data_IF_704989044055
#
_entry.id   IF_704989044055
#
_cell.length_a   1.000
_cell.length_b   1.000
_cell.length_c   1.000
_cell.angle_alpha   90.00
_cell.angle_beta   90.00
_cell.angle_gamma   90.00
#
_symmetry.space_group_name_H-M   'P 1'
#
loop_
_entity.id
_entity.type
_entity.pdbx_description
1 polymer ?
#
# COMPACT_ATOMS: atom_id res chain seq x y z
N UNK A 1 20.96 -0.96 11.20
CA UNK A 1 19.18 -0.47 11.31
C UNK A 1 18.66 -1.47 11.40
N UNK A 2 17.62 -1.07 12.25
CA UNK A 2 16.88 -2.77 12.47
C UNK A 2 15.50 -1.83 12.00
N UNK A 3 15.22 -2.42 10.72
CA UNK A 3 14.10 -1.77 10.10
C UNK A 3 13.02 -2.58 10.76
N UNK A 4 12.03 -1.95 11.65
CA UNK A 4 10.84 -2.16 12.27
C UNK A 4 9.78 -2.50 11.55
N UNK A 5 9.07 -3.82 11.63
CA UNK A 5 7.93 -4.12 10.60
C UNK A 5 6.62 -2.84 10.20
N UNK A 6 6.82 -1.76 11.37
CA UNK A 6 5.86 -0.85 11.44
C UNK A 6 6.41 0.47 10.29
N UNK A 7 8.06 0.22 10.39
CA UNK A 7 8.27 1.40 9.10
C UNK A 7 7.89 0.94 7.66
N UNK A 8 8.32 -0.48 7.68
CA UNK A 8 8.11 -1.11 6.06
C UNK A 8 6.52 -0.88 5.80
N UNK A 9 5.78 -1.22 7.13
CA UNK A 9 4.69 -1.08 6.48
C UNK A 9 3.67 0.37 6.01
N UNK A 10 4.54 1.24 6.69
CA UNK A 10 4.05 2.94 6.59
C UNK A 10 4.98 2.96 5.34
N UNK A 11 5.79 2.46 4.99
CA UNK A 11 6.45 2.81 3.47
C UNK A 11 5.88 2.29 2.60
N UNK A 12 5.15 1.38 2.61
CA UNK A 12 4.10 0.73 1.64
C UNK A 12 2.83 0.94 1.40
N UNK A 13 2.55 1.69 2.47
CA UNK A 13 1.03 2.25 2.64
C UNK A 13 1.43 3.83 1.56
N UNK A 14 2.82 4.20 1.70
CA UNK A 14 3.02 5.69 1.31
C UNK A 14 2.89 5.37 -0.42
N UNK A 15 4.03 3.97 -0.80
CA UNK A 15 4.23 3.91 -2.11
C UNK A 15 2.57 3.59 -3.06
N UNK A 16 1.56 2.75 -2.29
CA UNK A 16 0.23 2.29 -2.55
C UNK A 16 -0.02 3.88 -2.57
N UNK A 17 -0.06 4.85 -2.02
CA UNK A 17 -0.92 6.15 -2.47
C UNK A 17 -0.34 6.70 -3.52
N UNK A 18 1.21 6.95 -3.36
CA UNK A 18 1.31 7.22 -4.47
C UNK A 18 1.50 6.73 -5.96
N UNK A 19 1.11 5.39 -5.75
CA UNK A 19 0.99 5.14 -7.26
C UNK A 19 -1.05 5.05 -7.90
N UNK A 20 -1.94 5.43 -6.76
CA UNK A 20 -2.92 6.14 -6.69
C UNK A 20 -3.19 7.08 -7.43
N UNK A 21 -2.15 8.85 -6.58
CA UNK A 21 -1.96 9.62 -7.21
C UNK A 21 -1.19 9.61 -8.76
N UNK A 22 -0.64 9.02 -9.24
CA UNK A 22 -0.52 8.82 -10.48
C UNK A 22 -1.31 8.20 -11.39
N UNK A 23 -1.96 6.85 -11.11
CA UNK A 23 -3.21 6.42 -11.79
C UNK A 23 -4.38 7.92 -11.99
N UNK A 24 -5.01 8.51 -10.86
CA UNK A 24 -5.90 9.50 -10.92
C UNK A 24 -5.17 10.44 -11.74
N UNK A 25 -3.82 10.97 -11.60
CA UNK A 25 -3.37 12.16 -13.09
C UNK A 25 -3.32 11.19 -14.49
N UNK A 26 -3.23 10.09 -14.62
CA UNK A 26 -2.75 9.23 -15.81
C UNK A 26 -4.34 9.04 -16.66
N UNK A 27 -5.51 9.08 -16.11
CA UNK A 27 -6.65 9.17 -16.31
C UNK A 27 -7.26 10.30 -17.57
N UNK A 28 -6.89 10.21 -18.52
CA UNK A 28 -7.34 11.51 -19.35
C UNK A 28 -8.81 11.33 -19.58
N UNK A 29 -9.69 10.98 -19.49
CA UNK A 29 -11.01 11.12 -18.79
C UNK A 29 -11.49 10.05 -18.94
N UNK A 30 -11.19 8.44 -18.73
CA UNK A 30 -11.70 7.14 -18.00
C UNK A 30 -10.57 6.52 -17.01
N UNK A 31 -10.85 6.14 -16.64
CA UNK A 31 -10.34 5.20 -15.68
C UNK A 31 -9.92 3.87 -16.11
N UNK A 32 -10.82 3.60 -16.69
CA UNK A 32 -10.55 2.12 -17.81
C UNK A 32 -9.71 2.14 -19.01
N UNK A 33 -8.32 2.66 -18.81
CA UNK A 33 -7.17 2.80 -19.19
C UNK A 33 -6.11 1.09 -18.55
N UNK A 34 -6.12 0.94 -19.84
CA UNK A 34 -4.46 -0.23 -19.38
C UNK A 34 -3.93 0.27 -18.03
N UNK A 35 -3.37 1.07 -18.34
CA UNK A 35 -2.35 1.70 -17.36
C UNK A 35 -2.84 2.10 -16.30
N UNK A 36 -4.16 2.95 -16.12
CA UNK A 36 -4.87 2.71 -14.76
C UNK A 36 -5.50 1.43 -14.02
N UNK A 37 -5.70 1.09 -15.28
CA UNK A 37 -5.55 -0.55 -14.20
C UNK A 37 -4.92 -1.20 -13.50
N UNK A 38 -3.50 -1.32 -14.13
CA UNK A 38 -2.61 -2.06 -14.13
C UNK A 38 -1.83 -1.48 -12.53
N UNK A 39 -1.90 0.59 -12.62
CA UNK A 39 -1.44 1.00 -11.44
C UNK A 39 -2.72 0.50 -9.94
N UNK A 40 -3.70 1.02 -10.72
CA UNK A 40 -4.80 0.46 -9.42
C UNK A 40 -4.59 -1.22 -8.36
N UNK A 41 -4.35 -2.23 -9.67
CA UNK A 41 -4.26 -3.63 -9.28
C UNK A 41 -2.60 -2.89 -7.79
N UNK A 42 -1.84 -3.29 -8.49
CA UNK A 42 -0.42 -2.43 -7.94
C UNK A 42 -0.60 -1.76 -6.48
N UNK A 43 -1.28 -0.65 -6.40
CA UNK A 43 -1.74 0.10 -5.47
C UNK A 43 -2.59 -0.84 -4.39
N UNK A 44 -3.48 -1.78 -4.81
CA UNK A 44 -4.33 -2.30 -3.38
C UNK A 44 -3.75 -3.31 -3.22
N UNK A 45 -2.49 -4.16 -3.78
CA UNK A 45 -1.31 -5.31 -3.30
C UNK A 45 -0.84 -4.17 -2.42
N UNK A 46 -0.16 -3.13 -2.67
CA UNK A 46 1.14 -2.43 -1.67
C UNK A 46 -0.16 -2.28 -0.23
N UNK A 47 -1.06 -1.41 -0.65
CA UNK A 47 -1.91 -1.24 0.95
C UNK A 47 -2.13 -2.70 1.15
N UNK A 48 -2.36 -3.89 0.76
CA UNK A 48 -3.26 -4.67 1.03
C UNK A 48 -1.98 -5.35 1.87
N UNK A 49 -0.79 -5.69 1.53
CA UNK A 49 0.52 -5.87 2.11
C UNK A 49 1.25 -4.77 3.52
N UNK A 50 0.70 -3.57 3.30
CA UNK A 50 0.65 -2.61 4.55
C UNK A 50 -0.11 -2.89 5.43
N UNK A 51 -1.79 -3.34 5.45
CA UNK A 51 -1.88 -3.85 6.19
C UNK A 51 -2.01 -4.66 6.83
N UNK A 52 -2.07 -5.89 6.58
CA UNK A 52 -1.09 -6.98 6.81
C UNK A 52 0.08 -6.94 8.10
N UNK A 53 1.01 -6.50 7.28
CA UNK A 53 1.86 -5.96 8.48
C UNK A 53 1.49 -5.20 9.07
N UNK A 54 0.82 -4.07 9.38
CA UNK A 54 0.29 -3.88 10.39
C UNK A 54 -0.58 -4.51 11.28
N UNK A 55 -1.34 -5.62 10.42
CA UNK A 55 -2.05 -6.55 11.68
C UNK A 55 -1.30 -7.24 12.54
N UNK A 56 -0.34 -7.67 11.81
CA UNK A 56 1.05 -8.48 12.59
C UNK A 56 1.51 -7.64 13.65
N UNK A 57 1.77 -6.83 13.32
CA UNK A 57 2.66 -5.80 14.68
C UNK A 57 1.13 -5.45 15.27
N UNK A 58 -0.07 -5.28 15.03
CA UNK A 58 -1.01 -5.52 16.37
C UNK A 58 -0.74 -6.30 16.70
N UNK A 59 -0.68 -7.87 16.45
CA UNK A 59 -0.73 -9.53 17.19
C UNK A 59 0.12 -9.16 17.83
N UNK A 60 1.61 -9.27 17.63
CA UNK A 60 2.70 -9.20 18.46
C UNK A 60 2.72 -8.17 19.27
N UNK A 61 2.22 -6.87 19.43
CA UNK A 61 2.12 -5.96 20.15
C UNK A 61 0.99 -6.19 21.29
N UNK A 62 -0.38 -7.08 20.52
CA UNK A 62 -0.92 -7.80 21.84
C UNK A 62 -0.82 -9.22 22.59
N UNK A 63 -0.03 -10.38 22.01
CA UNK A 63 0.74 -11.06 22.57
C UNK A 63 1.80 -11.16 23.39
N UNK A 64 2.30 -9.87 23.58
CA UNK A 64 3.43 -9.08 24.82
C UNK A 64 2.76 -8.68 26.00
N UNK A 65 1.52 -8.74 25.81
CA UNK A 65 0.80 -7.96 27.17
C UNK A 65 0.29 -9.37 27.81
#
# INVERSE_FOLDING_TARGET
MRMTPKSMAMIYFLVGALFVSIAVRITDGSVWNFPTIILAIIATLDIGVGIRMMIIHLKIKRKKK
#
